data_IF_172042776300
#
_entry.id   IF_172042776300
#
_cell.length_a   1.000
_cell.length_b   1.000
_cell.length_c   1.000
_cell.angle_alpha   90.00
_cell.angle_beta   90.00
_cell.angle_gamma   90.00
#
_symmetry.space_group_name_H-M   'P 1'
#
loop_
_entity.id
_entity.type
_entity.pdbx_description
1 polymer ?
#
# COMPACT_ATOMS: atom_id res chain seq x y z
N UNK A 1 2.27 20.14 -10.60
CA UNK A 1 2.84 21.29 -9.56
C UNK A 1 3.43 20.78 -8.57
N UNK A 2 3.03 20.31 -7.06
CA UNK A 2 3.59 19.93 -6.00
C UNK A 2 4.84 18.77 -5.72
N UNK A 3 5.19 18.11 -7.36
CA UNK A 3 6.83 17.18 -7.01
C UNK A 3 7.16 18.29 -7.79
N UNK A 4 6.99 19.31 -7.93
CA UNK A 4 7.88 19.84 -9.19
C UNK A 4 8.67 20.76 -7.81
N UNK A 5 8.23 21.21 -6.84
CA UNK A 5 8.48 22.25 -5.51
C UNK A 5 9.17 21.79 -4.55
N UNK A 6 8.87 20.50 -4.79
CA UNK A 6 9.69 19.87 -3.70
C UNK A 6 11.45 19.23 -4.28
N UNK A 7 11.28 19.12 -5.63
CA UNK A 7 12.73 18.78 -5.97
C UNK A 7 13.97 20.25 -6.07
N UNK A 8 12.80 20.81 -6.07
CA UNK A 8 13.71 22.33 -5.76
C UNK A 8 14.41 22.53 -4.28
N UNK A 9 16.05 23.15 -4.31
CA UNK A 9 16.48 23.11 -3.17
C UNK A 9 15.54 24.01 -2.13
N UNK A 10 15.58 23.89 -0.96
CA UNK A 10 14.96 24.66 0.42
C UNK A 10 15.02 25.83 -0.33
N UNK A 11 16.13 26.92 -0.43
CA UNK A 11 16.26 27.69 -0.60
C UNK A 11 14.94 28.31 -1.71
N UNK A 12 14.86 27.65 -2.99
CA UNK A 12 14.29 28.06 -3.77
C UNK A 12 12.79 28.03 -3.30
N UNK A 13 12.20 26.80 -2.63
CA UNK A 13 10.79 26.82 -1.96
C UNK A 13 10.47 27.99 -0.99
N UNK A 14 11.67 28.34 -0.22
CA UNK A 14 10.81 29.97 0.49
C UNK A 14 10.97 30.90 -0.77
N UNK A 15 11.86 30.84 -1.80
CA UNK A 15 11.66 32.00 -2.19
C UNK A 15 9.86 31.94 -3.30
N UNK A 16 10.06 30.60 -3.81
CA UNK A 16 8.33 30.47 -4.20
C UNK A 16 7.64 30.60 -3.46
N UNK A 17 7.49 30.69 -2.71
CA UNK A 17 6.44 30.65 -1.04
C UNK A 17 6.60 32.42 -1.10
N UNK A 18 7.20 32.85 -0.88
CA UNK A 18 7.23 34.33 -0.86
C UNK A 18 7.02 35.06 -1.75
N UNK A 19 6.83 34.63 -2.82
CA UNK A 19 6.92 35.43 -4.52
C UNK A 19 5.12 35.03 -4.89
N UNK A 20 4.77 33.71 -3.96
CA UNK A 20 2.61 33.86 -4.13
C UNK A 20 2.77 34.33 -3.40
N UNK A 21 3.27 34.71 -1.65
CA UNK A 21 2.34 35.05 -0.64
C UNK A 21 2.24 36.63 -1.23
N UNK A 22 3.46 37.27 -1.47
CA UNK A 22 3.51 38.66 -2.23
C UNK A 22 2.37 39.06 -3.01
N UNK A 23 2.16 38.20 -4.32
CA UNK A 23 1.41 38.18 -4.88
C UNK A 23 -0.18 38.38 -4.37
N UNK A 24 -0.66 37.32 -3.37
CA UNK A 24 -1.79 37.45 -2.50
C UNK A 24 -2.13 38.37 -2.00
N UNK A 25 -0.93 39.11 -1.55
CA UNK A 25 -0.89 40.15 -0.63
C UNK A 25 -1.21 41.54 -1.40
N UNK A 26 -0.28 41.52 -2.31
CA UNK A 26 -0.67 42.41 -3.10
C UNK A 26 -2.22 42.83 -3.97
N UNK A 27 -2.57 41.72 -4.40
CA UNK A 27 -4.22 41.22 -4.80
C UNK A 27 -4.89 41.94 -3.53
N UNK A 28 -5.06 41.37 -2.59
CA UNK A 28 -5.77 41.46 -1.03
C UNK A 28 -5.84 43.33 -1.11
N UNK A 29 -4.41 43.77 -1.01
CA UNK A 29 -3.74 45.04 -0.53
C UNK A 29 -4.75 46.04 -1.70
N UNK A 30 -4.43 45.70 -3.04
CA UNK A 30 -5.19 46.27 -3.95
C UNK A 30 -6.90 46.73 -4.10
N UNK A 31 -7.81 45.33 -4.24
CA UNK A 31 -8.51 45.42 -3.36
C UNK A 31 -9.43 46.07 -2.38
N UNK A 32 -9.19 46.11 -1.30
CA UNK A 32 -9.21 46.59 -0.07
C UNK A 32 -8.83 48.61 -0.29
N UNK A 33 -7.62 48.77 -1.02
CA UNK A 33 -7.63 50.18 -0.80
C UNK A 33 -8.39 51.47 -1.11
N UNK A 34 -9.50 51.27 -2.08
CA UNK A 34 -10.66 52.00 -2.45
C UNK A 34 -11.66 52.19 -0.80
N UNK A 35 -11.90 51.36 -0.63
CA UNK A 35 -12.68 51.26 0.41
C UNK A 35 -12.19 51.82 1.97
N UNK A 36 -10.82 51.75 2.12
CA UNK A 36 -9.89 52.47 3.49
C UNK A 36 -9.77 54.14 3.18
N UNK A 37 -9.59 54.26 1.65
CA UNK A 37 -9.55 55.86 1.99
C UNK A 37 -11.21 56.69 1.46
N UNK A 38 -12.00 55.76 1.49
CA UNK A 38 -13.34 56.24 1.27
C UNK A 38 -13.45 57.10 -0.20
N UNK A 39 -13.41 56.42 -1.29
CA UNK A 39 -13.83 56.98 -2.92
C UNK A 39 -14.76 56.97 -3.08
N UNK A 40 -15.84 57.70 -3.95
CA UNK A 40 -17.15 57.90 -4.49
C UNK A 40 -17.09 56.43 -5.29
N UNK A 41 -17.53 55.48 -4.57
CA UNK A 41 -17.06 53.82 -5.44
C UNK A 41 -19.33 53.87 -6.18
N UNK A 42 -19.22 54.67 -6.77
CA UNK A 42 -20.52 54.78 -7.52
C UNK A 42 -20.29 53.45 -9.08
N UNK A 43 -19.25 53.80 -9.36
CA UNK A 43 -18.58 53.11 -10.41
C UNK A 43 -17.49 52.18 -9.80
N UNK A 44 -17.89 50.83 -9.53
CA UNK A 44 -16.02 49.80 -9.17
C UNK A 44 -15.41 49.66 -10.04
N UNK A 45 -15.77 49.71 -11.81
CA UNK A 45 -14.52 49.74 -12.75
C UNK A 45 -13.53 50.53 -13.07
N UNK A 46 -14.25 52.15 -12.87
CA UNK A 46 -13.72 53.87 -12.93
C UNK A 46 -12.90 53.82 -11.58
N UNK A 47 -13.26 53.43 -10.49
CA UNK A 47 -12.33 53.50 -9.29
C UNK A 47 -10.90 52.50 -9.34
N UNK A 48 -11.35 51.31 -9.88
CA UNK A 48 -9.84 50.50 -10.19
C UNK A 48 -9.27 51.13 -11.24
N UNK A 49 -9.65 51.95 -12.35
CA UNK A 49 -8.97 52.22 -13.46
C UNK A 49 -7.94 53.21 -13.22
N UNK A 50 -9.12 54.42 -12.72
CA UNK A 50 -7.92 55.81 -12.14
C UNK A 50 -6.99 55.39 -10.22
N UNK A 51 -7.27 54.04 -10.21
CA UNK A 51 -5.81 53.71 -9.34
C UNK A 51 -5.27 53.02 -9.62
N UNK A 52 -5.00 52.54 -10.70
CA UNK A 52 -4.01 52.24 -11.56
C UNK A 52 -3.48 53.06 -12.17
N UNK A 53 -3.84 53.91 -13.13
CA UNK A 53 -3.06 55.79 -12.99
C UNK A 53 -2.33 56.15 -12.04
N UNK A 54 -2.89 55.86 -10.99
CA UNK A 54 -2.51 56.99 -10.21
C UNK A 54 -0.82 55.99 -9.60
N UNK A 55 0.06 56.68 -9.88
CA UNK A 55 1.45 55.96 -9.86
C UNK A 55 2.18 56.26 -7.99
N UNK A 56 1.82 57.57 -7.01
CA UNK A 56 1.73 57.41 -5.98
C UNK A 56 0.84 56.35 -5.39
N UNK A 57 -0.68 56.27 -5.53
CA UNK A 57 -1.08 55.05 -4.73
C UNK A 57 -0.38 53.89 -5.37
N UNK A 58 -0.31 53.78 -6.44
CA UNK A 58 0.50 52.17 -6.57
C UNK A 58 1.55 51.85 -6.00
N UNK A 59 2.67 53.20 -5.76
CA UNK A 59 3.58 52.69 -4.83
C UNK A 59 3.37 52.51 -3.38
N UNK A 60 2.46 53.04 -2.48
CA UNK A 60 1.23 52.70 -1.67
C UNK A 60 1.42 51.46 -1.61
N UNK A 61 0.70 50.86 -2.55
CA UNK A 61 -0.08 49.51 -2.44
C UNK A 61 0.99 48.46 -2.25
N UNK A 62 2.02 48.96 -3.32
CA UNK A 62 3.23 47.78 -3.46
C UNK A 62 4.10 48.50 -1.89
N UNK A 63 4.29 49.08 -1.45
CA UNK A 63 4.53 49.34 -0.16
C UNK A 63 3.74 48.39 0.98
N UNK A 64 2.78 48.44 1.22
CA UNK A 64 1.44 47.88 2.09
C UNK A 64 1.58 46.45 1.80
N UNK A 65 1.82 45.45 0.54
CA UNK A 65 1.11 44.37 0.28
C UNK A 65 2.61 43.75 0.78
N UNK A 66 4.07 44.63 1.17
CA UNK A 66 5.64 43.87 1.71
C UNK A 66 4.88 43.51 3.43
N UNK A 67 4.26 44.82 3.97
CA UNK A 67 3.74 44.24 4.91
C UNK A 67 2.69 43.00 5.13
N UNK A 68 2.03 42.35 4.33
CA UNK A 68 0.84 41.53 4.44
C UNK A 68 1.62 40.27 4.27
N UNK A 69 2.90 40.19 3.94
CA UNK A 69 3.96 39.40 3.73
C UNK A 69 3.67 38.45 5.48
N UNK A 70 3.64 39.26 5.71
CA UNK A 70 4.38 38.65 7.53
C UNK A 70 3.11 37.59 7.90
N UNK A 71 1.75 37.82 7.36
CA UNK A 71 0.23 37.64 7.58
C UNK A 71 0.26 36.14 6.66
N UNK A 72 0.17 36.26 5.45
CA UNK A 72 0.20 35.12 4.40
C UNK A 72 1.21 34.43 4.22
N UNK A 73 2.07 34.85 4.64
CA UNK A 73 3.51 34.02 4.52
C UNK A 73 3.06 32.58 4.92
N UNK A 74 3.00 32.54 6.72
CA UNK A 74 2.80 31.53 7.19
C UNK A 74 1.67 30.33 6.72
N UNK A 75 0.42 31.25 6.50
CA UNK A 75 -1.01 30.69 5.92
C UNK A 75 -0.53 29.49 4.73
N UNK A 76 0.25 30.40 3.78
CA UNK A 76 1.01 29.31 2.50
C UNK A 76 1.94 28.25 2.76
N UNK A 77 2.34 28.96 3.42
CA UNK A 77 3.06 27.40 3.74
C UNK A 77 2.34 26.31 4.64
N UNK A 78 1.53 26.50 5.34
CA UNK A 78 0.69 26.19 6.00
C UNK A 78 0.11 25.03 5.10
N UNK A 79 -0.91 25.89 4.15
CA UNK A 79 -1.54 25.21 3.16
C UNK A 79 -0.95 24.03 1.98
N UNK A 80 0.70 24.20 2.11
CA UNK A 80 1.57 24.12 1.37
C UNK A 80 1.98 22.19 1.91
N UNK A 81 1.98 22.71 3.57
CA UNK A 81 2.34 21.53 4.03
C UNK A 81 1.18 20.44 4.81
N UNK A 82 -0.03 21.16 4.86
CA UNK A 82 -1.70 20.11 5.02
C UNK A 82 -1.74 19.47 4.13
N UNK A 83 -1.49 19.31 2.45
CA UNK A 83 -1.50 18.74 1.83
C UNK A 83 -0.70 17.68 1.53
N UNK A 84 0.39 17.25 2.38
CA UNK A 84 1.30 16.57 2.22
C UNK A 84 0.27 14.84 2.77
N UNK A 85 -0.56 15.49 3.80
CA UNK A 85 -0.89 14.07 4.47
C UNK A 85 -1.91 13.18 4.07
N UNK A 86 -1.81 12.09 2.94
CA UNK A 86 -2.49 10.93 3.62
C UNK A 86 -2.13 9.57 2.50
N UNK A 87 -1.66 9.77 1.56
CA UNK A 87 -1.27 8.73 0.49
C UNK A 87 -0.21 8.97 -0.01
N UNK A 88 1.22 8.46 0.15
CA UNK A 88 2.11 8.08 -1.31
C UNK A 88 1.53 7.31 -2.29
N UNK A 89 1.34 7.90 -3.22
CA UNK A 89 1.18 7.33 -4.19
C UNK A 89 1.91 5.96 -4.51
N UNK A 90 3.62 5.87 -4.00
CA UNK A 90 4.49 4.57 -3.88
C UNK A 90 3.84 4.27 -2.68
N UNK A 91 3.53 2.72 -2.67
CA UNK A 91 3.64 1.81 -1.44
C UNK A 91 4.96 1.70 -0.84
N UNK A 92 5.45 2.26 -0.03
CA UNK A 92 6.39 2.23 0.75
C UNK A 92 7.38 0.92 1.04
N UNK A 93 8.73 1.20 0.34
CA UNK A 93 8.97 -0.32 -0.11
C UNK A 93 9.32 -1.14 1.71
N UNK A 94 9.30 -0.40 2.60
CA UNK A 94 9.73 -0.63 4.00
C UNK A 94 8.64 -2.00 4.04
N UNK A 95 7.28 -2.13 3.65
CA UNK A 95 6.32 -3.01 3.82
C UNK A 95 6.65 -4.40 3.67
N UNK A 96 8.09 -4.63 1.96
CA UNK A 96 8.07 -5.75 1.36
C UNK A 96 9.01 -6.39 2.34
N UNK A 97 8.73 -8.16 3.27
CA UNK A 97 9.96 -8.52 3.36
C UNK A 97 10.76 -8.68 2.02
N UNK A 98 10.85 -9.52 1.34
CA UNK A 98 11.88 -9.43 -0.23
C UNK A 98 10.81 -9.92 -1.62
N UNK A 99 10.74 -8.69 -2.62
CA UNK A 99 10.18 -9.10 -3.54
C UNK A 99 11.62 -9.76 -4.75
N UNK A 100 11.25 -11.38 -5.00
CA UNK A 100 12.06 -11.88 -6.00
C UNK A 100 12.31 -11.07 -7.27
N UNK A 101 11.14 -10.53 -7.99
CA UNK A 101 11.71 -10.01 -8.92
C UNK A 101 12.27 -9.18 -9.33
N UNK A 102 12.22 -8.12 -8.03
CA UNK A 102 13.43 -6.74 -7.78
C UNK A 102 14.16 -6.68 -7.45
N UNK A 103 14.30 -7.67 -6.54
CA UNK A 103 15.59 -8.28 -5.23
C UNK A 103 15.74 -7.10 -4.40
N UNK A 104 13.87 -6.68 -3.87
CA UNK A 104 14.33 -5.50 -2.81
C UNK A 104 13.83 -6.49 -1.54
N UNK A 105 14.16 -5.78 -0.69
CA UNK A 105 14.33 -6.32 0.76
C UNK A 105 15.12 -7.24 1.00
N UNK A 106 14.75 -7.54 2.23
CA UNK A 106 15.84 -8.47 3.08
C UNK A 106 14.83 -10.22 2.60
N UNK A 107 15.97 -10.57 2.31
CA UNK A 107 15.95 -12.12 2.14
C UNK A 107 15.99 -13.12 3.05
N UNK A 108 17.76 -13.05 3.89
CA UNK A 108 17.31 -13.63 5.10
C UNK A 108 16.18 -12.97 5.82
N UNK A 109 15.91 -12.19 6.33
CA UNK A 109 14.72 -11.98 6.96
C UNK A 109 13.85 -12.79 6.60
N UNK A 110 13.31 -12.76 5.17
CA UNK A 110 12.06 -13.76 4.93
C UNK A 110 12.55 -14.83 5.48
N UNK A 111 13.75 -15.54 4.93
CA UNK A 111 13.72 -16.70 5.37
C UNK A 111 13.78 -17.11 6.96
N UNK A 112 14.08 -16.26 7.37
CA UNK A 112 14.19 -16.26 8.75
C UNK A 112 12.86 -16.32 9.64
N UNK A 113 11.88 -15.95 8.91
CA UNK A 113 10.20 -15.64 9.28
C UNK A 113 9.76 -16.50 8.72
N UNK A 114 9.92 -17.11 8.14
CA UNK A 114 9.13 -18.36 6.82
C UNK A 114 9.54 -19.32 6.80
N UNK A 115 10.96 -19.83 7.08
CA UNK A 115 11.25 -21.07 6.17
C UNK A 115 11.15 -22.22 7.19
N UNK A 116 10.65 -23.02 6.90
CA UNK A 116 9.66 -23.71 7.88
C UNK A 116 11.17 -25.47 8.14
N UNK A 117 11.68 -25.07 9.26
CA UNK A 117 12.75 -26.14 9.88
C UNK A 117 12.44 -27.19 10.77
N UNK A 118 12.76 -28.31 10.54
CA UNK A 118 12.21 -29.02 11.67
C UNK A 118 11.99 -28.72 13.14
N UNK A 119 12.92 -27.41 14.08
CA UNK A 119 12.72 -26.65 14.80
C UNK A 119 11.61 -26.17 15.04
N UNK A 120 10.85 -25.36 14.02
CA UNK A 120 10.03 -24.45 13.64
C UNK A 120 9.31 -24.83 12.94
N UNK A 121 8.77 -25.76 12.84
CA UNK A 121 7.27 -26.62 12.26
C UNK A 121 6.26 -26.30 12.72
N UNK A 122 5.29 -25.23 12.12
CA UNK A 122 3.89 -25.25 12.38
C UNK A 122 2.94 -25.85 11.48
N UNK A 123 1.74 -26.14 11.60
CA UNK A 123 0.65 -25.92 10.87
C UNK A 123 0.57 -24.50 10.29
N UNK A 124 -0.14 -24.50 8.87
CA UNK A 124 -0.38 -23.18 8.24
C UNK A 124 0.07 -23.10 6.52
N UNK A 125 -0.54 -22.31 6.33
CA UNK A 125 -0.02 -21.78 4.69
C UNK A 125 1.29 -21.76 3.89
N UNK A 126 1.60 -22.54 2.93
CA UNK A 126 3.12 -22.94 2.25
C UNK A 126 2.57 -21.89 1.29
N UNK A 127 3.19 -20.54 1.53
CA UNK A 127 3.71 -19.42 0.73
C UNK A 127 4.58 -19.63 -0.60
N UNK A 128 5.47 -20.34 -0.46
CA UNK A 128 6.99 -20.54 -1.07
C UNK A 128 7.26 -21.90 -1.16
N UNK A 129 7.57 -22.62 -2.01
CA UNK A 129 8.72 -23.87 -1.96
C UNK A 129 10.11 -23.95 -3.11
N UNK A 130 10.87 -24.28 -2.51
CA UNK A 130 12.32 -24.24 -2.88
C UNK A 130 12.87 -25.79 -2.78
N UNK A 131 12.94 -25.92 -4.46
CA UNK A 131 13.90 -27.56 -4.37
C UNK A 131 15.02 -27.26 -4.10
N UNK A 132 16.04 -28.10 -3.16
CA UNK A 132 17.20 -27.90 -3.18
C UNK A 132 17.97 -28.78 -3.54
N UNK A 133 17.68 -30.09 -3.78
CA UNK A 133 18.16 -31.33 -4.31
C UNK A 133 16.82 -31.64 -5.58
N UNK A 134 17.53 -31.42 -6.73
CA UNK A 134 16.72 -32.63 -7.88
C UNK A 134 17.22 -33.93 -7.64
N UNK A 135 18.32 -34.25 -7.00
CA UNK A 135 18.40 -35.72 -6.92
C UNK A 135 17.33 -36.52 -5.98
N UNK A 136 17.42 -35.92 -5.14
CA UNK A 136 16.57 -36.61 -3.29
C UNK A 136 15.31 -35.45 -3.44
N UNK A 137 14.91 -34.66 -4.31
CA UNK A 137 13.54 -33.85 -4.42
C UNK A 137 13.58 -33.61 -3.45
N UNK A 138 14.45 -33.08 -2.33
CA UNK A 138 14.16 -32.42 -1.15
C UNK A 138 13.80 -30.89 -1.20
N UNK A 139 12.64 -30.99 -0.74
CA UNK A 139 12.19 -29.50 -0.90
C UNK A 139 12.29 -28.34 0.56
N UNK A 140 12.08 -27.63 0.31
CA UNK A 140 12.06 -26.13 1.61
C UNK A 140 10.90 -25.49 1.07
N UNK A 141 10.10 -25.57 2.31
CA UNK A 141 8.64 -24.88 2.46
C UNK A 141 8.82 -23.58 3.00
N UNK A 142 8.32 -22.61 2.84
CA UNK A 142 7.81 -21.41 3.65
C UNK A 142 6.50 -21.16 3.89
N UNK A 143 6.12 -20.78 5.29
CA UNK A 143 4.97 -21.24 5.91
C UNK A 143 4.65 -20.05 6.36
N UNK A 144 3.69 -19.65 6.45
CA UNK A 144 2.81 -18.68 7.39
C UNK A 144 1.86 -19.16 7.99
N UNK A 145 2.12 -19.72 9.12
CA UNK A 145 1.43 -20.23 10.61
C UNK A 145 0.20 -19.06 10.79
N UNK A 146 -1.16 -19.63 11.51
CA UNK A 146 -2.21 -18.18 12.14
C UNK A 146 -2.64 -17.31 11.14
N UNK A 147 -2.56 -17.72 9.86
CA UNK A 147 -2.97 -16.80 8.61
C UNK A 147 -4.48 -17.05 8.28
N UNK A 148 -5.41 -16.40 7.34
CA UNK A 148 -6.31 -17.07 6.63
C UNK A 148 -5.72 -16.46 4.75
N UNK A 149 -5.70 -17.08 4.27
CA UNK A 149 -5.49 -16.72 2.93
C UNK A 149 -6.29 -16.99 1.72
N UNK A 150 -6.17 -16.01 0.75
CA UNK A 150 -7.10 -15.81 -0.24
C UNK A 150 -6.03 -15.96 -1.77
N UNK A 151 -6.60 -16.72 -2.10
CA UNK A 151 -5.63 -17.46 -3.68
C UNK A 151 -6.24 -17.18 -4.89
N UNK A 152 -6.16 -15.95 -5.73
CA UNK A 152 -6.72 -15.71 -7.05
C UNK A 152 -5.76 -16.17 -7.95
N UNK A 153 -6.83 -16.14 -9.30
CA UNK A 153 -6.08 -16.78 -10.30
C UNK A 153 -7.43 -17.55 -11.56
N UNK A 154 -6.79 -17.37 -12.53
CA UNK A 154 -7.99 -18.15 -13.48
C UNK A 154 -7.64 -19.83 -13.27
N UNK A 155 -8.86 -20.38 -13.92
CA UNK A 155 -8.68 -21.98 -14.09
C UNK A 155 -7.37 -22.16 -14.93
N UNK A 156 -7.27 -23.43 -14.72
CA UNK A 156 -5.43 -23.38 -15.43
C UNK A 156 -4.47 -22.73 -14.76
N UNK A 157 -4.51 -21.89 -13.74
CA UNK A 157 -3.23 -20.73 -13.74
C UNK A 157 -2.32 -22.02 -12.61
N UNK A 158 -2.83 -23.36 -12.27
CA UNK A 158 -2.34 -23.89 -11.54
C UNK A 158 -2.72 -23.75 -9.85
N UNK A 159 -3.32 -23.02 -9.34
CA UNK A 159 -3.34 -22.25 -8.07
C UNK A 159 -3.56 -23.88 -6.89
N UNK A 160 -4.37 -25.14 -7.29
CA UNK A 160 -4.65 -26.22 -6.44
C UNK A 160 -3.08 -26.91 -6.85
N UNK A 161 -1.83 -27.05 -7.73
CA UNK A 161 -0.80 -27.66 -7.88
C UNK A 161 0.33 -26.67 -7.11
N UNK A 162 0.15 -25.59 -6.95
CA UNK A 162 1.42 -24.26 -6.48
C UNK A 162 1.59 -24.13 -5.27
N UNK A 163 -0.24 -24.28 -4.61
CA UNK A 163 -0.59 -23.77 -3.52
C UNK A 163 -1.58 -25.02 -2.78
N UNK A 164 -2.32 -25.18 -2.78
CA UNK A 164 -3.50 -25.84 -2.35
C UNK A 164 -2.99 -27.11 -2.04
N UNK A 165 -2.02 -28.05 -2.79
CA UNK A 165 -1.63 -29.28 -2.81
C UNK A 165 -0.55 -29.28 -1.93
N UNK A 166 0.22 -28.57 -1.80
CA UNK A 166 1.93 -28.46 -1.02
C UNK A 166 1.06 -27.98 -0.12
N UNK A 167 0.35 -27.34 0.63
CA UNK A 167 -0.18 -27.00 1.77
C UNK A 167 -0.70 -28.29 2.45
N UNK A 168 -1.89 -28.76 2.21
CA UNK A 168 -2.06 -29.84 2.49
C UNK A 168 -1.14 -31.12 2.98
N UNK A 169 -0.13 -31.53 1.77
CA UNK A 169 0.70 -31.71 2.39
C UNK A 169 2.21 -31.61 2.88
N UNK A 170 2.81 -30.72 3.25
CA UNK A 170 3.50 -29.97 4.71
C UNK A 170 2.34 -30.03 5.77
N UNK A 171 1.21 -30.08 5.86
CA UNK A 171 0.41 -30.07 6.88
C UNK A 171 0.25 -31.49 7.95
N UNK A 172 -0.13 -32.16 7.03
CA UNK A 172 -0.34 -33.71 6.88
C UNK A 172 1.26 -34.36 7.46
N UNK A 173 1.97 -34.07 6.54
CA UNK A 173 3.41 -34.35 7.12
C UNK A 173 4.45 -33.78 8.44
N UNK A 174 3.74 -32.87 9.22
CA UNK A 174 4.37 -32.62 10.36
C UNK A 174 5.22 -33.17 11.30
N UNK A 175 5.99 -33.30 11.39
CA UNK A 175 6.96 -34.48 12.70
C UNK A 175 6.17 -34.03 13.84
N UNK A 176 5.85 -33.52 14.27
CA UNK A 176 5.17 -33.41 15.60
C UNK A 176 3.36 -33.44 15.23
N UNK A 177 2.51 -35.05 15.90
CA UNK A 177 1.28 -34.87 15.49
C UNK A 177 0.64 -34.38 16.24
N UNK A 178 1.29 -33.86 16.94
CA UNK A 178 0.23 -32.69 17.91
C UNK A 178 0.21 -31.38 17.25
N UNK A 179 1.08 -31.16 15.90
CA UNK A 179 0.64 -29.68 15.28
C UNK A 179 -0.14 -30.45 14.14
N UNK A 180 -0.12 -31.52 13.40
CA UNK A 180 -1.23 -31.56 12.61
C UNK A 180 -2.57 -31.53 13.01
N UNK A 181 -2.88 -30.83 11.74
CA UNK A 181 -4.49 -29.62 11.90
C UNK A 181 -5.66 -30.80 11.27
N UNK A 182 -6.53 -30.84 11.98
CA UNK A 182 -7.77 -31.56 11.23
C UNK A 182 -7.94 -30.75 10.08
N UNK A 183 -7.82 -31.21 8.74
CA UNK A 183 -8.39 -30.85 7.28
C UNK A 183 -9.64 -31.15 7.13
N UNK A 184 -10.41 -30.00 6.87
CA UNK A 184 -11.76 -29.81 6.20
C UNK A 184 -11.31 -29.57 4.56
N UNK A 185 -11.88 -29.95 3.33
CA UNK A 185 -11.38 -29.79 2.39
C UNK A 185 -12.58 -29.56 1.63
N UNK A 186 -13.08 -28.52 0.40
CA UNK A 186 -14.46 -28.33 0.05
C UNK A 186 -13.83 -28.46 -1.43
N UNK A 187 -14.34 -29.91 -2.54
CA UNK A 187 -13.56 -30.03 -3.73
C UNK A 187 -14.81 -30.43 -4.64
N UNK A 188 -15.05 -29.07 -5.12
CA UNK A 188 -16.67 -29.76 -5.95
C UNK A 188 -15.65 -30.51 -7.58
N UNK A 189 -14.93 -30.87 -7.59
CA UNK A 189 -14.40 -31.66 -8.53
C UNK A 189 -14.12 -33.13 -8.21
N UNK A 190 -13.86 -33.40 -6.71
CA UNK A 190 -12.96 -34.31 -6.18
C UNK A 190 -11.84 -34.86 -6.81
N UNK A 191 -10.70 -33.69 -7.33
CA UNK A 191 -9.41 -34.45 -7.89
C UNK A 191 -8.37 -34.32 -6.64
N UNK A 192 -8.72 -33.57 -5.24
CA UNK A 192 -8.08 -33.37 -4.44
C UNK A 192 -8.37 -34.85 -3.51
N UNK A 193 -9.62 -35.10 -3.42
CA UNK A 193 -9.88 -36.19 -2.74
C UNK A 193 -8.77 -37.98 -3.68
N UNK A 194 -9.29 -37.77 -4.88
CA UNK A 194 -8.51 -38.91 -5.89
C UNK A 194 -7.36 -38.62 -5.44
N UNK A 195 -6.51 -37.31 -5.44
CA UNK A 195 -4.76 -37.43 -5.25
C UNK A 195 -4.22 -37.88 -4.12
N UNK A 196 -4.91 -37.38 -3.01
CA UNK A 196 -4.06 -37.03 -1.75
C UNK A 196 -5.00 -38.54 -0.30
N UNK A 197 -5.90 -38.98 -0.92
CA UNK A 197 -6.60 -39.50 0.61
C UNK A 197 -5.33 -40.57 0.49
N UNK A 198 -4.88 -41.39 -0.61
CA UNK A 198 -4.19 -42.66 0.13
C UNK A 198 -2.68 -42.28 0.81
N UNK A 199 -2.41 -40.58 0.70
CA UNK A 199 -1.55 -40.18 1.25
C UNK A 199 -1.72 -39.57 2.98
N UNK A 200 -3.00 -39.05 2.85
CA UNK A 200 -3.60 -38.79 3.79
C UNK A 200 -4.01 -39.97 5.20
N UNK A 201 -4.46 -40.88 4.87
CA UNK A 201 -4.39 -42.12 5.50
C UNK A 201 -2.98 -42.78 5.45
N UNK A 202 -2.42 -42.74 4.51
CA UNK A 202 -0.94 -43.41 5.43
C UNK A 202 0.02 -42.26 6.56
N UNK A 203 -0.38 -41.15 6.34
CA UNK A 203 -0.13 -40.11 7.59
C UNK A 203 -0.72 -40.41 8.76
N UNK A 204 -2.20 -41.22 8.70
CA UNK A 204 -2.48 -41.80 10.30
C UNK A 204 -3.65 -41.23 10.56
N UNK A 205 -4.33 -40.38 9.79
CA UNK A 205 -5.62 -39.55 9.41
C UNK A 205 -6.88 -40.16 9.45
N UNK A 206 -7.75 -40.20 9.75
CA UNK A 206 -9.48 -40.77 9.46
C UNK A 206 -9.74 -39.92 8.65
N UNK A 207 -10.53 -40.58 7.04
CA UNK A 207 -11.00 -39.81 6.81
C UNK A 207 -12.54 -39.90 6.40
N UNK A 208 -12.79 -38.54 6.11
CA UNK A 208 -14.18 -38.76 6.17
C UNK A 208 -15.19 -38.18 4.95
N UNK A 209 -15.68 -38.95 3.80
CA UNK A 209 -16.08 -38.07 2.83
C UNK A 209 -16.92 -37.94 2.54
N UNK A 210 -17.76 -37.01 2.50
CA UNK A 210 -19.02 -36.57 2.01
C UNK A 210 -19.40 -36.20 0.24
N UNK A 211 -19.89 -36.74 -0.45
CA UNK A 211 -19.66 -36.75 -1.55
C UNK A 211 -21.44 -36.35 -1.55
N UNK A 212 -21.78 -34.93 -2.08
CA UNK A 212 -22.86 -34.31 -2.27
C UNK A 212 -23.84 -34.71 -3.60
N UNK A 213 -22.58 -35.16 -4.38
CA UNK A 213 -23.36 -35.41 -5.69
C UNK A 213 -23.68 -37.07 -5.72
N UNK A 214 -23.18 -37.62 -5.06
CA UNK A 214 -23.48 -39.18 -4.99
C UNK A 214 -23.47 -39.68 -3.23
N UNK A 215 -25.15 -39.37 -3.03
CA UNK A 215 -24.81 -39.59 -1.74
C UNK A 215 -24.40 -40.84 -0.69
N UNK A 216 -24.59 -42.24 -1.79
CA UNK A 216 -24.15 -43.22 -1.42
C UNK A 216 -22.68 -43.65 -1.56
N UNK A 217 -21.94 -42.92 -2.32
CA UNK A 217 -20.39 -42.83 -2.06
C UNK A 217 -19.50 -42.42 -1.02
N UNK A 218 -20.34 -41.75 0.23
CA UNK A 218 -20.25 -40.96 1.40
C UNK A 218 -19.59 -42.05 2.11
N UNK A 219 -18.85 -41.79 3.28
CA UNK A 219 -18.19 -43.01 4.17
C UNK A 219 -17.54 -41.91 5.09
N UNK A 220 -17.64 -42.68 6.40
CA UNK A 220 -17.18 -42.03 7.49
C UNK A 220 -16.23 -43.31 7.88
#
# INVERSE_FOLDING_TARGET
MKNRIKKLPKWAQYIFVGLVSYLISFIFTFFVWPFIFKYDITNIFETFFLQIQDSLRMTYIILASFLGIIFIYPIVWFFLKLSNNKYTTELNSDFIFYDEVEKKGSKTEFNKKFLATDENQNSGWVIKTNLLNNKTQQINFFVSPKLHAFILGDTRSGKTQKFIIPTIKYNIHLKDQNKRPNLMVVDPKGELFTSLSEEIEKQGYEIVLLDFQNLGKSRG
#
